data_IF_577115739613
#
_entry.id   IF_577115739613
#
_cell.length_a   1.000
_cell.length_b   1.000
_cell.length_c   1.000
_cell.angle_alpha   90.00
_cell.angle_beta   90.00
_cell.angle_gamma   90.00
#
_symmetry.space_group_name_H-M   'P 1'
#
loop_
_entity.id
_entity.type
_entity.pdbx_description
1 polymer ?
#
# COMPACT_ATOMS: atom_id res chain seq x y z
N UNK A 1 -18.02 -1.61 -25.17
CA UNK A 1 -16.88 -1.62 -24.11
C UNK A 1 -15.52 -1.57 -24.67
N UNK A 2 -14.31 -0.73 -24.84
CA UNK A 2 -13.26 -0.86 -25.14
C UNK A 2 -12.63 -1.99 -25.49
N UNK A 3 -12.40 -2.88 -24.21
CA UNK A 3 -11.96 -4.25 -23.48
C UNK A 3 -12.89 -5.46 -23.81
N UNK A 4 -13.69 -5.69 -23.98
CA UNK A 4 -14.71 -6.41 -23.90
C UNK A 4 -14.17 -7.97 -23.70
N UNK A 5 -13.22 -8.56 -24.38
CA UNK A 5 -12.49 -9.61 -24.17
C UNK A 5 -11.62 -9.75 -22.82
N UNK A 6 -11.26 -8.51 -22.23
CA UNK A 6 -10.79 -8.97 -20.80
C UNK A 6 -11.79 -8.96 -19.70
N UNK A 7 -13.13 -8.52 -20.31
CA UNK A 7 -14.10 -8.73 -18.93
C UNK A 7 -15.54 -9.32 -19.68
N UNK A 8 -15.27 -11.11 -19.96
CA UNK A 8 -16.21 -11.66 -20.78
C UNK A 8 -17.35 -11.80 -19.76
N UNK A 9 -17.42 -11.45 -18.09
CA UNK A 9 -18.61 -11.66 -17.71
C UNK A 9 -19.15 -10.57 -17.40
N UNK A 10 -19.03 -9.78 -17.98
CA UNK A 10 -20.20 -8.67 -18.57
C UNK A 10 -20.38 -8.53 -19.74
N UNK A 11 -19.67 -8.62 -20.77
CA UNK A 11 -19.57 -8.76 -22.40
C UNK A 11 -20.22 -10.10 -22.89
N UNK A 12 -20.63 -10.93 -22.09
CA UNK A 12 -21.09 -12.32 -22.88
C UNK A 12 -22.14 -12.54 -22.25
N UNK A 13 -23.41 -13.19 -22.68
CA UNK A 13 -24.48 -13.96 -21.91
C UNK A 13 -23.90 -14.67 -20.65
N UNK A 14 -24.82 -14.17 -19.77
CA UNK A 14 -24.84 -14.67 -18.58
C UNK A 14 -25.75 -15.58 -18.53
N UNK A 15 -25.49 -16.93 -17.78
CA UNK A 15 -26.57 -18.35 -17.98
C UNK A 15 -27.36 -18.35 -16.19
N UNK A 16 -26.71 -17.89 -15.97
CA UNK A 16 -26.78 -17.22 -14.40
C UNK A 16 -27.93 -16.79 -13.90
N UNK A 17 -28.28 -15.59 -15.06
CA UNK A 17 -28.90 -14.14 -14.89
C UNK A 17 -29.77 -14.45 -15.96
N UNK A 18 -30.41 -15.44 -16.42
CA UNK A 18 -31.28 -15.90 -17.90
C UNK A 18 -31.20 -15.29 -19.27
N UNK A 19 -29.36 -15.69 -19.35
CA UNK A 19 -28.92 -15.56 -20.49
C UNK A 19 -28.60 -13.84 -20.77
N UNK A 20 -28.94 -12.80 -19.96
CA UNK A 20 -28.58 -11.60 -20.31
C UNK A 20 -26.73 -11.27 -20.78
N UNK A 21 -26.62 -9.76 -21.22
CA UNK A 21 -25.66 -9.28 -21.25
C UNK A 21 -25.45 -8.34 -20.73
N UNK A 22 -24.87 -7.83 -19.56
CA UNK A 22 -24.77 -6.88 -18.59
C UNK A 22 -24.05 -5.53 -19.47
N UNK A 23 -23.49 -5.55 -20.23
CA UNK A 23 -22.86 -4.27 -20.87
C UNK A 23 -24.22 -3.84 -21.79
N UNK A 24 -24.72 -5.01 -22.81
CA UNK A 24 -25.44 -4.60 -23.35
C UNK A 24 -27.08 -4.13 -22.86
N UNK A 25 -27.37 -4.88 -21.56
CA UNK A 25 -28.33 -4.17 -20.99
C UNK A 25 -28.11 -3.24 -20.41
N UNK A 26 -27.39 -2.98 -19.46
CA UNK A 26 -26.76 -1.54 -18.73
C UNK A 26 -26.08 -0.11 -18.87
N UNK A 27 -25.53 -0.66 -19.99
CA UNK A 27 -24.36 0.20 -20.61
C UNK A 27 -23.33 0.38 -19.48
N UNK A 28 -22.57 0.76 -20.14
CA UNK A 28 -21.04 1.19 -19.65
C UNK A 28 -20.80 1.53 -18.18
N UNK A 29 -22.14 2.24 -17.94
CA UNK A 29 -22.23 3.01 -16.19
C UNK A 29 -22.87 2.13 -15.47
N UNK A 30 -23.73 1.04 -15.70
CA UNK A 30 -24.38 0.71 -14.65
C UNK A 30 -24.08 -1.22 -15.49
N UNK A 31 -23.49 -2.13 -15.84
CA UNK A 31 -23.01 -2.74 -16.16
C UNK A 31 -22.52 -3.80 -14.93
N UNK A 32 -21.73 -2.99 -14.57
CA UNK A 32 -20.27 -3.71 -13.35
C UNK A 32 -21.79 -3.76 -12.00
N UNK A 33 -22.01 -2.56 -11.80
CA UNK A 33 -22.74 -1.82 -10.49
C UNK A 33 -24.22 -2.99 -10.45
N UNK A 34 -24.55 -3.50 -11.18
CA UNK A 34 -25.87 -4.27 -11.27
C UNK A 34 -25.49 -5.57 -11.69
N UNK A 35 -24.31 -5.98 -11.82
CA UNK A 35 -23.99 -7.21 -11.91
C UNK A 35 -23.50 -7.91 -10.21
N UNK A 36 -22.67 -6.66 -9.73
CA UNK A 36 -22.39 -7.15 -8.13
C UNK A 36 -23.63 -7.08 -7.31
N UNK A 37 -24.69 -6.15 -7.78
CA UNK A 37 -25.52 -5.89 -6.68
C UNK A 37 -27.00 -6.91 -7.14
N UNK A 38 -27.32 -6.89 -8.18
CA UNK A 38 -28.66 -8.29 -8.81
C UNK A 38 -28.08 -9.79 -8.48
N UNK A 39 -27.02 -9.71 -8.95
CA UNK A 39 -26.43 -11.05 -8.91
C UNK A 39 -25.60 -11.94 -8.00
N UNK A 40 -23.75 -10.63 -7.67
CA UNK A 40 -22.95 -11.42 -6.81
C UNK A 40 -23.71 -11.43 -5.40
N UNK A 41 -24.12 -9.81 -5.04
CA UNK A 41 -24.58 -9.93 -3.63
C UNK A 41 -25.69 -10.60 -2.85
N UNK A 42 -26.77 -10.84 -4.05
CA UNK A 42 -28.01 -11.65 -3.82
C UNK A 42 -27.66 -13.07 -3.26
N UNK A 43 -26.91 -13.89 -4.30
CA UNK A 43 -26.30 -15.35 -4.17
C UNK A 43 -25.33 -15.15 -3.04
N UNK A 44 -24.29 -14.66 -2.96
CA UNK A 44 -23.52 -14.71 -1.69
C UNK A 44 -23.83 -14.18 -0.98
N UNK A 45 -24.59 -13.23 -0.48
CA UNK A 45 -25.58 -12.52 0.34
C UNK A 45 -24.19 -11.31 1.12
N UNK A 46 -22.64 -11.33 -0.24
CA UNK A 46 -21.83 -10.68 0.95
C UNK A 46 -21.90 -9.02 0.99
N UNK A 47 -22.37 -8.88 2.23
CA UNK A 47 -22.84 -7.25 2.53
C UNK A 47 -22.09 -6.81 3.60
N UNK A 48 -21.94 -5.42 3.94
CA UNK A 48 -21.28 -4.64 4.92
C UNK A 48 -22.63 -5.11 5.63
N UNK A 49 -21.96 -5.32 7.22
CA UNK A 49 -23.00 -5.18 8.45
C UNK A 49 -23.15 -3.93 8.53
N UNK A 50 -24.12 -3.69 9.80
CA UNK A 50 -24.18 -1.99 10.19
C UNK A 50 -23.39 -1.91 10.86
N UNK A 51 -22.77 -2.63 12.18
CA UNK A 51 -21.40 -2.51 12.55
C UNK A 51 -20.32 -2.29 12.54
N UNK A 52 -20.01 -2.74 11.19
CA UNK A 52 -18.53 -2.80 10.11
C UNK A 52 -18.34 -1.32 9.70
N UNK A 53 -19.63 -0.95 8.88
CA UNK A 53 -20.16 0.53 8.33
C UNK A 53 -20.06 1.34 9.28
N UNK A 54 -20.15 0.74 10.44
CA UNK A 54 -20.00 2.23 11.45
C UNK A 54 -18.74 2.44 11.36
N UNK A 55 -17.74 1.29 11.91
CA UNK A 55 -16.70 1.56 12.11
C UNK A 55 -15.74 1.62 10.99
N UNK A 56 -16.33 1.94 9.91
CA UNK A 56 -15.44 2.39 8.50
C UNK A 56 -15.64 4.00 8.67
N UNK A 57 -17.08 4.37 9.16
CA UNK A 57 -17.02 5.89 8.98
C UNK A 57 -16.45 6.51 10.06
N UNK A 58 -16.26 6.15 11.06
CA UNK A 58 -15.39 6.34 12.20
C UNK A 58 -13.92 6.78 11.78
N UNK A 59 -13.84 6.36 11.25
CA UNK A 59 -12.30 5.77 10.09
C UNK A 59 -12.19 7.37 9.26
N UNK A 60 -13.24 7.05 8.54
CA UNK A 60 -13.23 8.15 7.36
C UNK A 60 -13.12 9.47 8.16
N UNK A 61 -14.31 9.88 9.19
CA UNK A 61 -14.17 11.57 9.89
C UNK A 61 -12.69 11.89 10.14
N UNK A 62 -11.95 11.11 10.57
CA UNK A 62 -10.65 11.65 10.93
C UNK A 62 -9.49 11.73 9.83
N UNK A 63 -10.01 10.81 8.99
CA UNK A 63 -9.04 10.64 7.54
C UNK A 63 -8.46 12.21 7.26
N UNK A 64 -8.85 13.51 7.30
CA UNK A 64 -8.60 14.36 6.64
C UNK A 64 -7.77 14.91 7.56
N UNK A 65 -7.21 14.40 8.95
CA UNK A 65 -6.50 15.35 9.88
C UNK A 65 -5.30 13.69 9.79
N UNK A 66 -5.09 12.70 9.54
CA UNK A 66 -4.64 11.66 9.71
C UNK A 66 -3.52 11.65 8.77
N UNK A 67 -4.17 11.76 7.47
CA UNK A 67 -3.22 11.71 6.11
C UNK A 67 -2.32 13.07 6.01
N UNK A 68 -2.56 14.35 6.13
CA UNK A 68 -1.67 15.40 6.21
C UNK A 68 -0.35 15.03 7.00
N UNK A 69 -0.86 14.52 8.53
CA UNK A 69 0.31 14.08 9.34
C UNK A 69 0.70 12.63 8.83
N UNK A 70 0.61 11.70 8.79
CA UNK A 70 1.39 11.03 7.64
C UNK A 70 2.22 11.20 6.51
N UNK A 71 1.75 12.35 5.68
CA UNK A 71 2.14 12.51 4.49
C UNK A 71 3.95 13.29 5.28
N UNK A 72 4.11 14.42 6.25
CA UNK A 72 4.39 15.08 6.74
C UNK A 72 6.23 14.37 7.43
N UNK A 73 5.29 13.42 8.31
CA UNK A 73 6.63 12.48 8.68
C UNK A 73 7.07 11.20 8.00
N UNK A 74 6.00 11.02 7.06
CA UNK A 74 6.76 10.08 5.72
C UNK A 74 7.74 10.80 5.01
N UNK A 75 7.45 12.10 4.35
CA UNK A 75 9.24 13.23 4.14
C UNK A 75 10.11 12.98 4.80
N UNK A 76 9.75 13.46 6.30
CA UNK A 76 10.53 14.07 7.19
C UNK A 76 11.58 12.42 7.29
N UNK A 77 11.22 11.71 7.68
CA UNK A 77 11.81 10.18 7.99
C UNK A 77 11.97 9.84 6.31
N UNK A 78 11.46 9.69 4.79
CA UNK A 78 12.41 9.79 3.86
C UNK A 78 13.68 10.47 3.16
N UNK A 79 13.34 12.02 3.63
CA UNK A 79 14.77 13.07 4.00
C UNK A 79 16.12 12.70 4.52
N UNK A 80 15.29 12.06 5.97
CA UNK A 80 16.67 11.64 6.72
C UNK A 80 17.22 10.22 6.78
N UNK A 81 16.49 9.44 5.58
CA UNK A 81 17.10 8.26 5.18
C UNK A 81 17.70 8.38 4.27
N UNK A 82 17.06 9.17 2.76
CA UNK A 82 18.19 9.44 2.09
C UNK A 82 19.97 10.23 2.11
N UNK A 83 20.01 10.83 3.33
CA UNK A 83 21.15 11.44 4.07
C UNK A 83 21.92 10.95 4.87
N UNK A 84 21.40 9.33 5.14
CA UNK A 84 22.09 8.81 6.34
C UNK A 84 22.99 7.56 5.26
N UNK A 85 24.33 7.60 6.04
CA UNK A 85 25.47 7.11 5.74
C UNK A 85 25.80 5.75 5.36
N UNK A 86 24.73 5.18 6.01
CA UNK A 86 24.06 3.71 5.91
C UNK A 86 22.93 2.79 5.50
N UNK A 87 22.41 3.91 4.43
CA UNK A 87 21.09 4.09 3.95
C UNK A 87 22.05 4.06 2.36
N UNK A 88 21.89 2.79 1.52
CA UNK A 88 22.33 2.90 -0.10
C UNK A 88 21.15 3.62 -0.52
N UNK A 89 19.76 3.28 -0.91
CA UNK A 89 18.96 3.95 -1.60
C UNK A 89 17.76 4.66 -0.39
N UNK A 90 16.70 5.10 -1.26
CA UNK A 90 14.91 5.62 -0.25
C UNK A 90 14.61 5.78 -1.65
N UNK A 91 13.37 4.77 -1.34
CA UNK A 91 11.84 4.76 -2.94
C UNK A 91 11.14 5.54 -1.99
N UNK A 92 10.86 6.86 -1.96
CA UNK A 92 9.57 7.50 -1.89
C UNK A 92 9.22 8.70 -2.93
N UNK A 93 8.07 8.62 -3.21
CA UNK A 93 7.50 9.48 -4.40
C UNK A 93 7.38 11.29 -4.00
N UNK A 94 7.17 11.49 -2.89
CA UNK A 94 7.85 12.79 -2.34
C UNK A 94 9.55 13.55 -2.37
N UNK A 95 10.01 12.29 -2.72
CA UNK A 95 11.87 12.90 -2.63
C UNK A 95 11.80 13.65 -4.46
N UNK A 96 12.40 14.35 -4.52
CA UNK A 96 13.02 15.20 -5.75
C UNK A 96 13.44 13.87 -6.57
N UNK A 97 14.33 13.35 -5.98
CA UNK A 97 15.70 12.41 -6.28
C UNK A 97 14.75 11.15 -7.07
N UNK A 98 13.11 11.35 -6.81
CA UNK A 98 12.51 9.84 -6.80
C UNK A 98 12.22 9.90 -8.28
N UNK A 99 12.00 8.44 -9.51
CA UNK A 99 12.29 8.87 -10.71
C UNK A 99 10.52 9.42 -11.19
N UNK A 100 10.03 8.96 -9.90
CA UNK A 100 7.96 9.55 -10.48
C UNK A 100 7.74 10.28 -9.74
N UNK A 101 8.80 11.38 -9.21
CA UNK A 101 8.45 13.12 -8.48
C UNK A 101 7.31 13.63 -9.21
N UNK A 102 7.68 13.81 -10.75
CA UNK A 102 6.87 14.57 -11.33
C UNK A 102 6.01 14.16 -11.40
N UNK A 103 5.28 12.76 -11.96
CA UNK A 103 3.88 12.62 -11.43
C UNK A 103 3.30 12.35 -10.14
N UNK A 104 3.84 12.44 -9.05
CA UNK A 104 3.74 12.12 -8.07
C UNK A 104 2.59 13.09 -7.52
N UNK A 105 3.59 14.68 -7.75
CA UNK A 105 3.28 16.19 -8.08
C UNK A 105 2.11 16.17 -8.90
N UNK A 106 1.29 15.78 -9.75
CA UNK A 106 0.50 15.77 -10.81
C UNK A 106 -0.51 15.13 -9.94
N UNK A 107 -0.67 14.07 -9.54
CA UNK A 107 -1.86 12.76 -9.41
C UNK A 107 -1.66 12.84 -7.55
N UNK A 108 -0.69 13.00 -6.99
CA UNK A 108 -1.09 13.21 -5.59
C UNK A 108 -0.84 14.59 -5.26
N UNK A 109 -1.20 15.58 -5.22
CA UNK A 109 -0.93 17.04 -4.73
C UNK A 109 -0.63 17.01 -3.36
N UNK A 110 -1.62 15.94 -2.68
CA UNK A 110 -1.69 16.27 -1.22
C UNK A 110 -0.47 15.62 -0.55
N UNK A 111 0.24 15.05 -1.21
CA UNK A 111 1.28 14.07 -0.47
C UNK A 111 1.50 12.81 -1.03
N UNK A 112 2.19 11.70 -1.29
CA UNK A 112 2.55 10.44 -1.42
C UNK A 112 2.14 9.24 -0.47
N UNK A 113 1.53 9.66 0.81
CA UNK A 113 1.51 9.10 1.96
C UNK A 113 2.66 8.97 3.08
N UNK A 114 2.53 7.79 4.18
CA UNK A 114 3.51 7.64 4.99
C UNK A 114 4.22 6.36 4.56
N UNK A 115 4.15 5.84 3.21
CA UNK A 115 5.02 4.24 3.26
C UNK A 115 6.11 5.00 2.11
N UNK A 116 7.50 4.81 3.14
CA UNK A 116 8.38 4.55 2.56
C UNK A 116 9.77 3.39 2.85
N UNK A 117 10.12 2.89 1.67
CA UNK A 117 10.54 1.97 1.65
C UNK A 117 12.51 2.43 1.18
N UNK A 118 13.02 1.87 1.99
CA UNK A 118 14.62 1.82 1.57
C UNK A 118 15.48 0.46 1.74
N UNK A 119 16.76 0.42 1.22
CA UNK A 119 17.41 -0.36 1.58
C UNK A 119 19.14 0.15 2.05
N UNK A 120 19.66 -0.98 2.99
CA UNK A 120 20.90 -0.71 3.89
C UNK A 120 21.86 -0.98 3.00
N UNK A 121 23.20 -0.61 3.59
CA UNK A 121 24.09 -0.95 3.18
C UNK A 121 24.87 -2.10 4.11
N UNK A 122 25.26 -3.25 3.51
CA UNK A 122 25.54 -4.06 3.99
C UNK A 122 24.36 -5.48 3.96
N UNK A 123 23.77 -5.33 3.39
CA UNK A 123 22.87 -5.86 2.42
C UNK A 123 21.73 -6.49 3.27
N UNK A 124 21.74 -8.08 3.23
CA UNK A 124 20.67 -8.91 4.60
C UNK A 124 21.39 -9.04 5.82
N UNK A 125 22.59 -8.66 5.85
CA UNK A 125 22.69 -9.04 7.53
C UNK A 125 22.17 -7.28 8.19
N UNK A 126 22.65 -6.42 7.27
CA UNK A 126 21.65 -4.61 7.96
C UNK A 126 20.94 -5.33 8.00
N UNK A 127 19.89 -5.29 6.95
CA UNK A 127 18.29 -5.75 7.03
C UNK A 127 18.36 -6.18 8.22
N UNK A 128 18.69 -7.19 8.63
CA UNK A 128 18.71 -8.47 9.97
C UNK A 128 18.79 -7.29 11.34
N UNK A 129 19.99 -6.84 11.19
CA UNK A 129 20.64 -5.77 12.05
C UNK A 129 19.76 -4.63 12.75
N UNK A 130 19.31 -4.48 11.59
CA UNK A 130 17.79 -3.02 12.04
C UNK A 130 17.23 -3.61 12.63
N UNK A 131 15.90 -4.85 12.07
CA UNK A 131 14.88 -5.10 12.51
C UNK A 131 15.16 -5.54 13.56
N UNK A 132 15.96 -6.19 14.22
CA UNK A 132 16.36 -6.47 15.41
C UNK A 132 16.39 -5.11 16.47
N UNK A 133 16.80 -3.88 15.79
CA UNK A 133 16.60 -3.02 17.05
C UNK A 133 15.99 -2.00 17.14
N UNK A 134 15.40 -2.32 16.50
CA UNK A 134 13.97 -1.50 16.37
C UNK A 134 12.92 -1.14 17.52
N UNK A 135 12.65 -0.02 18.12
CA UNK A 135 12.42 -0.24 19.51
C UNK A 135 10.76 0.57 19.16
N UNK A 136 10.78 1.59 18.04
CA UNK A 136 9.74 2.19 17.86
C UNK A 136 8.67 2.05 16.91
N UNK A 137 9.40 1.42 16.18
CA UNK A 137 8.42 0.52 14.65
C UNK A 137 8.08 -0.62 15.43
N UNK A 138 6.62 -1.41 15.03
CA UNK A 138 6.34 -2.47 15.09
C UNK A 138 6.93 -3.39 14.17
N UNK A 139 7.57 -4.67 14.23
CA UNK A 139 8.06 -5.47 13.28
C UNK A 139 6.36 -6.05 12.41
N UNK A 140 5.87 -5.83 12.13
CA UNK A 140 4.78 -6.19 11.42
C UNK A 140 4.68 -6.17 9.78
N UNK A 141 3.41 -6.94 9.10
CA UNK A 141 3.09 -7.38 7.63
C UNK A 141 1.62 -6.41 7.31
N UNK A 142 1.22 -5.59 8.18
CA UNK A 142 0.31 -4.89 7.77
C UNK A 142 0.37 -3.43 7.00
N UNK A 143 -0.36 -2.65 6.33
CA UNK A 143 -0.79 -1.62 5.18
C UNK A 143 -2.04 -0.93 6.02
N UNK A 144 -1.49 0.38 6.85
CA UNK A 144 -2.27 0.90 6.99
C UNK A 144 -2.81 0.71 8.57
N UNK A 145 -1.81 0.34 9.25
CA UNK A 145 -2.21 0.29 10.94
C UNK A 145 -1.99 1.16 11.41
N UNK A 146 -2.51 1.07 12.75
CA UNK A 146 -2.48 2.19 14.00
C UNK A 146 -0.99 3.04 14.15
N UNK A 147 -0.28 2.01 13.83
CA UNK A 147 1.62 2.27 14.24
C UNK A 147 2.29 2.27 13.67
N UNK A 148 3.49 3.22 13.77
CA UNK A 148 4.56 2.91 12.90
C UNK A 148 5.29 1.49 12.88
N UNK A 149 5.12 0.85 11.44
CA UNK A 149 5.50 -0.46 11.20
C UNK A 149 6.64 -0.84 10.33
N UNK A 150 7.13 -1.67 10.83
CA UNK A 150 8.87 -1.65 9.90
C UNK A 150 8.67 -3.68 9.18
N UNK A 151 8.64 -3.56 8.19
CA UNK A 151 8.79 -5.14 6.95
C UNK A 151 10.47 -5.45 6.63
N UNK A 152 11.05 -6.47 6.70
CA UNK A 152 11.55 -6.98 5.80
C UNK A 152 10.99 -8.19 5.04
N UNK A 153 10.69 -7.64 4.03
CA UNK A 153 10.09 -8.91 2.96
C UNK A 153 10.82 -10.47 2.92
N UNK A 154 12.17 -10.00 2.75
CA UNK A 154 12.94 -11.00 2.33
C UNK A 154 12.89 -12.27 3.26
N UNK A 155 12.57 -11.60 4.82
CA UNK A 155 12.48 -12.52 6.04
C UNK A 155 11.24 -13.34 6.56
N UNK A 156 10.04 -12.38 5.73
CA UNK A 156 8.78 -12.35 5.98
C UNK A 156 7.68 -12.78 4.77
N UNK A 157 7.08 -12.44 4.22
CA UNK A 157 5.97 -12.23 3.19
C UNK A 157 6.74 -12.76 1.80
N UNK A 158 7.86 -13.07 1.82
CA UNK A 158 8.85 -13.54 0.69
C UNK A 158 10.08 -14.40 1.09
N UNK A 159 10.10 -14.88 1.95
CA UNK A 159 11.26 -15.97 2.92
C UNK A 159 10.70 -17.01 1.88
N UNK A 160 10.47 -17.55 0.99
CA UNK A 160 10.44 -18.96 0.50
C UNK A 160 11.63 -18.45 -0.90
N UNK A 161 11.48 -17.30 -1.17
CA UNK A 161 12.58 -17.08 -2.70
C UNK A 161 13.94 -16.77 -2.26
N UNK A 162 14.69 -17.24 -3.02
CA UNK A 162 16.58 -16.85 -3.16
C UNK A 162 16.47 -15.48 -3.42
N UNK A 163 17.65 -15.22 -3.54
CA UNK A 163 17.88 -13.70 -3.74
C UNK A 163 18.16 -12.78 -5.18
N UNK A 164 17.73 -13.84 -5.83
CA UNK A 164 17.74 -13.67 -7.60
C UNK A 164 16.81 -13.17 -7.50
N UNK A 165 15.61 -14.62 -7.24
CA UNK A 165 13.86 -14.40 -7.07
C UNK A 165 13.52 -12.78 -6.05
N UNK A 166 14.52 -12.47 -5.63
CA UNK A 166 13.79 -11.96 -4.33
C UNK A 166 14.07 -10.07 -5.56
N UNK A 167 15.24 -10.28 -6.07
CA UNK A 167 15.54 -9.11 -7.07
C UNK A 167 14.68 -8.95 -8.07
N UNK A 168 15.14 -9.86 -8.88
CA UNK A 168 13.58 -9.91 -9.98
C UNK A 168 12.17 -9.63 -9.20
N UNK A 169 11.56 -9.95 -8.48
CA UNK A 169 10.21 -9.75 -7.70
C UNK A 169 10.30 -7.63 -6.95
N UNK A 170 11.50 -7.07 -7.20
CA UNK A 170 11.77 -5.89 -6.47
C UNK A 170 12.11 -5.60 -5.42
N UNK A 171 11.68 -6.50 -4.44
CA UNK A 171 11.63 -7.11 -2.98
C UNK A 171 13.53 -7.17 -2.98
N UNK A 172 14.41 -6.54 -3.10
CA UNK A 172 15.77 -7.64 -2.76
C UNK A 172 16.02 -7.17 -1.02
N UNK A 173 16.95 -8.16 -1.04
CA UNK A 173 17.30 -9.00 0.40
C UNK A 173 17.52 -7.50 2.03
N UNK A 174 18.17 -6.55 1.31
CA UNK A 174 17.98 -5.24 2.15
C UNK A 174 16.99 -4.24 1.94
N UNK A 175 15.64 -4.83 1.59
CA UNK A 175 14.96 -3.82 1.48
C UNK A 175 14.35 -3.84 2.89
N UNK A 176 13.51 -2.45 3.44
CA UNK A 176 12.69 -2.44 4.29
C UNK A 176 11.71 -1.92 3.95
N UNK A 177 10.45 -2.11 4.61
CA UNK A 177 9.22 -1.05 4.38
C UNK A 177 8.76 -0.87 5.25
N UNK A 178 9.01 0.36 5.28
CA UNK A 178 8.15 1.35 6.48
C UNK A 178 6.95 1.54 6.29
N UNK A 179 5.68 1.71 7.42
CA UNK A 179 4.84 2.76 7.47
C UNK A 179 4.35 3.61 8.59
N UNK A 180 4.80 4.89 8.12
CA UNK A 180 4.90 5.89 9.05
C UNK A 180 3.79 6.40 9.27
N UNK A 181 3.54 6.44 10.67
CA UNK A 181 2.30 6.94 11.52
C UNK A 181 2.06 7.72 12.05
N UNK A 182 0.84 8.66 12.24
CA UNK A 182 0.94 10.07 13.25
C UNK A 182 1.47 10.28 14.58
N UNK A 183 1.18 9.22 14.95
CA UNK A 183 1.45 9.04 16.87
C UNK A 183 3.12 9.24 17.39
N UNK A 184 3.91 8.95 16.02
CA UNK A 184 5.26 9.70 16.62
C UNK A 184 6.15 10.69 16.19
N UNK A 185 6.14 11.36 17.25
CA UNK A 185 7.48 12.56 16.95
C UNK A 185 7.89 11.89 15.73
N UNK A 186 8.76 12.17 14.90
CA UNK A 186 9.99 11.74 14.02
C UNK A 186 10.88 12.01 14.85
N UNK A 187 10.99 11.50 16.07
CA UNK A 187 12.17 11.98 16.77
C UNK A 187 13.41 11.39 16.02
N UNK A 188 14.51 12.07 15.88
CA UNK A 188 16.19 11.54 15.17
C UNK A 188 16.61 10.50 15.83
N UNK A 189 16.08 10.18 17.10
CA UNK A 189 16.76 9.43 18.19
C UNK A 189 15.77 7.88 18.05
N UNK A 190 14.87 7.80 16.93
CA UNK A 190 13.99 6.40 16.95
C UNK A 190 14.90 5.77 15.52
N UNK A 191 15.73 6.45 15.03
CA UNK A 191 16.75 5.81 13.66
C UNK A 191 17.76 6.08 13.78
N UNK A 192 18.67 6.59 14.90
CA UNK A 192 19.95 6.25 15.30
C UNK A 192 20.35 5.20 15.66
N UNK A 193 20.56 4.41 14.62
CA UNK A 193 20.82 2.40 15.16
C UNK A 193 22.24 2.98 13.66
#
# INVERSE_FOLDING_TARGET
MAHADKYPGLCTPDDSYHGITYAEKFGKEGAFITKCTAQLMRDFGSMQSPQNAFMLNLGLESLHVRMPKHVENGQAVAEFLENHPKVAYVNYSGLPSNKYYERAQKYLPNGGCGVVSFGLKGGREAASAFMKALRLGAIETHVADARTCCLNPATSTHRQMNDEQLKEAGVPAELILSLIHISEPTRKEAISY
#
